data_IF_355707104491
#
_entry.id   IF_355707104491
#
_cell.length_a   1.000
_cell.length_b   1.000
_cell.length_c   1.000
_cell.angle_alpha   90.00
_cell.angle_beta   90.00
_cell.angle_gamma   90.00
#
_symmetry.space_group_name_H-M   'P 1'
#
loop_
_entity.id
_entity.type
_entity.pdbx_description
1 polymer ?
#
# COMPACT_ATOMS: atom_id res chain seq x y z
N UNK A 1 28.81 0.22 6.92
CA UNK A 1 28.20 -0.89 6.21
C UNK A 1 26.57 -0.82 7.30
N UNK A 2 25.77 -0.01 6.15
CA UNK A 2 24.14 0.00 6.38
C UNK A 2 23.71 -0.94 6.48
N UNK A 3 22.76 -1.02 7.62
CA UNK A 3 22.08 -2.65 7.59
C UNK A 3 21.18 -2.16 6.46
N UNK A 4 21.28 -3.34 5.71
CA UNK A 4 20.35 -3.48 4.47
C UNK A 4 18.61 -4.12 4.86
N UNK A 5 17.99 -2.48 5.18
CA UNK A 5 16.14 -3.34 5.40
C UNK A 5 16.10 -4.40 5.15
N UNK A 6 15.22 -5.51 5.59
CA UNK A 6 14.60 -6.49 5.50
C UNK A 6 13.11 -6.02 3.75
N UNK A 7 12.78 -4.85 3.94
CA UNK A 7 12.10 -4.95 2.50
C UNK A 7 13.03 -4.38 1.31
N UNK A 8 14.30 -4.07 1.60
CA UNK A 8 15.24 -4.02 0.09
C UNK A 8 15.45 -5.48 0.17
N UNK A 9 16.44 -6.14 0.99
CA UNK A 9 16.23 -7.30 0.52
C UNK A 9 15.21 -8.09 -0.18
N UNK A 10 14.05 -8.12 0.08
CA UNK A 10 12.84 -8.82 0.07
C UNK A 10 12.65 -8.14 -1.71
N UNK A 11 13.12 -6.74 -1.67
CA UNK A 11 12.91 -5.61 -3.05
C UNK A 11 13.79 -6.85 -4.30
N UNK A 12 15.00 -7.44 -3.72
CA UNK A 12 15.90 -7.65 -4.84
C UNK A 12 15.96 -8.89 -5.26
N UNK A 13 15.12 -9.66 -4.43
CA UNK A 13 14.72 -11.43 -4.51
C UNK A 13 13.84 -11.22 -5.60
N UNK A 14 12.78 -10.87 -5.86
CA UNK A 14 11.32 -10.27 -6.30
C UNK A 14 11.65 -9.19 -7.72
N UNK A 15 12.99 -9.06 -8.14
CA UNK A 15 13.53 -7.89 -9.35
C UNK A 15 13.90 -8.47 -10.44
N UNK A 16 13.61 -8.25 -11.55
CA UNK A 16 14.58 -8.86 -12.77
C UNK A 16 15.60 -8.21 -12.98
N UNK A 17 16.69 -9.16 -13.05
CA UNK A 17 18.21 -8.85 -13.13
C UNK A 17 18.43 -7.89 -14.54
N UNK A 18 17.85 -7.78 -15.00
CA UNK A 18 17.61 -7.01 -16.44
C UNK A 18 17.15 -6.03 -16.27
N UNK A 19 15.83 -5.48 -16.18
CA UNK A 19 14.80 -4.42 -15.97
C UNK A 19 14.85 -4.08 -14.83
N UNK A 20 15.63 -4.38 -13.44
CA UNK A 20 16.03 -4.26 -12.20
C UNK A 20 14.26 -3.69 -11.74
N UNK A 21 13.85 -3.96 -12.40
CA UNK A 21 12.16 -3.90 -11.76
C UNK A 21 11.19 -5.29 -11.42
N UNK A 22 10.41 -5.23 -10.44
CA UNK A 22 9.33 -6.34 -9.84
C UNK A 22 9.29 -7.70 -11.57
N UNK A 23 9.32 -8.40 -11.51
CA UNK A 23 8.77 -9.48 -12.12
C UNK A 23 7.61 -9.29 -12.86
N UNK A 24 7.71 -8.81 -13.92
CA UNK A 24 6.34 -9.17 -14.81
C UNK A 24 6.32 -10.34 -15.93
N UNK A 25 5.57 -10.68 -15.80
CA UNK A 25 5.40 -12.15 -16.39
C UNK A 25 6.21 -13.56 -16.48
N UNK A 26 6.95 -13.29 -15.27
CA UNK A 26 8.21 -14.36 -14.78
C UNK A 26 8.16 -15.84 -15.24
N UNK A 27 9.57 -15.73 -16.23
CA UNK A 27 9.56 -17.04 -16.77
C UNK A 27 11.27 -18.17 -16.21
N UNK A 28 11.05 -19.08 -15.96
CA UNK A 28 11.89 -19.34 -15.40
C UNK A 28 13.17 -20.64 -17.14
N UNK A 29 14.20 -20.25 -16.76
CA UNK A 29 15.39 -21.25 -17.55
C UNK A 29 15.83 -22.15 -17.37
N UNK A 30 16.76 -22.88 -18.45
CA UNK A 30 16.80 -24.45 -18.23
C UNK A 30 18.29 -23.94 -16.23
N UNK A 31 18.95 -22.94 -16.38
CA UNK A 31 20.06 -22.98 -14.88
C UNK A 31 18.93 -22.18 -14.03
N UNK A 32 17.39 -22.35 -14.07
CA UNK A 32 16.62 -22.04 -12.44
C UNK A 32 16.78 -20.58 -12.53
N UNK A 33 17.33 -19.78 -13.36
CA UNK A 33 17.44 -18.28 -13.05
C UNK A 33 15.85 -17.45 -13.40
N UNK A 34 15.66 -16.54 -12.68
CA UNK A 34 14.31 -16.11 -13.14
C UNK A 34 14.11 -14.75 -13.73
N UNK A 35 13.42 -14.32 -15.05
CA UNK A 35 13.43 -13.06 -15.71
C UNK A 35 11.94 -13.08 -16.26
N UNK A 36 11.82 -11.53 -16.83
CA UNK A 36 10.29 -10.89 -17.33
C UNK A 36 10.56 -11.86 -18.75
N UNK A 37 9.14 -12.23 -19.18
CA UNK A 37 9.19 -12.92 -20.55
C UNK A 37 9.95 -11.82 -21.60
N UNK A 38 9.27 -10.30 -21.67
CA UNK A 38 9.57 -9.55 -22.55
C UNK A 38 11.38 -9.31 -22.49
N UNK A 39 12.28 -9.58 -21.08
CA UNK A 39 13.51 -9.39 -21.18
C UNK A 39 14.43 -10.24 -21.58
N UNK A 40 13.78 -11.64 -21.04
CA UNK A 40 14.65 -12.83 -21.75
C UNK A 40 14.59 -13.26 -23.55
N UNK A 41 13.38 -12.56 -23.66
CA UNK A 41 13.07 -12.72 -25.35
C UNK A 41 14.25 -11.48 -25.99
N UNK A 42 13.76 -9.60 -25.48
CA UNK A 42 15.23 -9.19 -25.84
C UNK A 42 16.30 -9.42 -25.99
N UNK A 43 16.63 -10.05 -24.73
CA UNK A 43 18.16 -10.58 -24.88
C UNK A 43 18.56 -11.66 -25.44
N UNK A 44 17.95 -12.86 -25.70
CA UNK A 44 17.92 -13.95 -26.98
C UNK A 44 17.90 -13.33 -28.22
N UNK A 45 16.51 -12.25 -28.55
CA UNK A 45 16.66 -11.87 -29.71
C UNK A 45 15.98 -12.82 -30.96
N UNK A 46 15.81 -12.55 -31.88
CA UNK A 46 15.13 -13.85 -32.71
C UNK A 46 16.25 -14.73 -33.80
N UNK A 47 17.54 -14.71 -33.95
CA UNK A 47 18.27 -14.49 -34.86
C UNK A 47 19.42 -16.00 -34.26
N UNK A 48 19.31 -16.31 -32.96
CA UNK A 48 20.76 -16.76 -32.43
C UNK A 48 20.44 -17.93 -31.60
N UNK A 49 21.18 -19.08 -32.02
CA UNK A 49 21.00 -20.39 -31.30
C UNK A 49 21.36 -20.66 -29.71
N UNK A 50 22.30 -19.46 -29.53
CA UNK A 50 23.12 -19.02 -27.86
C UNK A 50 22.26 -18.57 -27.22
N UNK A 51 21.55 -19.45 -26.72
CA UNK A 51 20.72 -19.42 -25.26
C UNK A 51 21.54 -19.27 -23.98
N UNK A 52 21.78 -18.09 -23.97
CA UNK A 52 22.85 -18.37 -22.43
C UNK A 52 22.26 -17.36 -21.50
N UNK A 53 21.75 -17.95 -19.90
CA UNK A 53 21.58 -16.90 -19.55
C UNK A 53 22.29 -15.49 -18.87
N UNK A 54 21.44 -14.41 -18.84
CA UNK A 54 22.35 -13.57 -18.57
C UNK A 54 22.65 -13.13 -17.02
N UNK A 55 22.69 -13.92 -16.28
CA UNK A 55 23.02 -13.89 -14.50
C UNK A 55 24.03 -15.04 -14.57
N UNK A 56 23.83 -16.28 -15.04
CA UNK A 56 24.99 -17.35 -14.71
C UNK A 56 26.00 -17.40 -15.96
N UNK A 57 25.44 -16.77 -17.02
CA UNK A 57 26.33 -17.08 -18.45
C UNK A 57 26.17 -18.86 -18.83
N UNK A 58 25.53 -19.59 -18.23
CA UNK A 58 24.80 -21.12 -18.46
C UNK A 58 24.14 -20.66 -19.76
N UNK A 59 24.79 -22.08 -20.91
CA UNK A 59 24.51 -21.88 -22.04
C UNK A 59 23.40 -22.93 -22.09
N UNK A 60 22.02 -22.67 -22.48
CA UNK A 60 20.95 -23.91 -23.09
C UNK A 60 20.66 -24.65 -24.58
N UNK A 61 21.06 -25.24 -25.17
CA UNK A 61 20.84 -25.87 -26.18
C UNK A 61 19.34 -25.26 -27.26
N UNK A 62 18.36 -25.34 -26.04
CA UNK A 62 16.65 -24.88 -26.52
C UNK A 62 16.15 -23.65 -26.12
N UNK A 63 15.19 -22.88 -26.41
CA UNK A 63 14.73 -21.68 -26.01
C UNK A 63 13.58 -22.38 -25.07
N UNK A 64 14.05 -23.03 -23.90
CA UNK A 64 12.75 -23.68 -22.71
C UNK A 64 13.04 -22.41 -21.95
N UNK A 65 11.55 -21.26 -22.03
CA UNK A 65 10.89 -20.24 -21.24
C UNK A 65 10.05 -21.08 -20.37
N UNK A 66 9.56 -21.77 -18.69
CA UNK A 66 9.13 -21.64 -18.13
C UNK A 66 7.91 -20.97 -17.33
N UNK A 67 6.84 -20.72 -17.81
CA UNK A 67 6.49 -19.43 -17.17
C UNK A 67 5.69 -19.76 -15.56
N UNK A 68 6.57 -18.66 -14.71
CA UNK A 68 6.48 -18.93 -12.85
C UNK A 68 5.36 -18.16 -12.25
N UNK A 69 3.95 -19.01 -12.45
CA UNK A 69 3.15 -18.49 -12.05
C UNK A 69 3.03 -18.07 -10.21
N UNK A 70 3.81 -18.69 -9.95
CA UNK A 70 4.09 -18.70 -8.59
C UNK A 70 4.88 -17.55 -8.05
N UNK A 71 5.89 -17.23 -8.93
CA UNK A 71 6.64 -16.42 -8.34
C UNK A 71 5.95 -14.77 -9.03
N UNK A 72 5.09 -15.07 -10.06
CA UNK A 72 4.20 -13.56 -10.06
C UNK A 72 3.04 -13.59 -8.95
N UNK A 73 2.76 -14.20 -8.70
CA UNK A 73 1.88 -14.47 -7.24
C UNK A 73 2.46 -13.31 -5.99
N UNK A 74 3.61 -13.67 -5.97
CA UNK A 74 4.60 -13.68 -5.00
C UNK A 74 4.79 -12.13 -4.99
N UNK A 75 5.08 -11.75 -6.47
CA UNK A 75 5.12 -10.11 -6.64
C UNK A 75 4.46 -9.50 -6.54
N UNK A 76 2.76 -9.67 -7.06
CA UNK A 76 1.57 -9.16 -6.46
C UNK A 76 1.21 -8.91 -4.89
N UNK A 77 1.29 -10.48 -4.48
CA UNK A 77 1.08 -10.82 -2.97
C UNK A 77 1.98 -9.21 -2.15
N UNK A 78 2.95 -9.25 -2.56
CA UNK A 78 4.34 -8.28 -2.02
C UNK A 78 4.03 -6.75 -2.36
N UNK A 79 4.05 -6.15 -3.73
CA UNK A 79 3.26 -5.31 -3.97
C UNK A 79 2.03 -4.81 -3.25
N UNK A 80 1.23 -5.84 -3.08
CA UNK A 80 -0.03 -5.26 -2.72
C UNK A 80 0.24 -5.77 -0.49
N UNK A 81 0.79 -5.92 -0.53
CA UNK A 81 1.26 -6.05 0.93
C UNK A 81 2.00 -4.54 1.32
N UNK A 82 2.79 -4.10 0.59
CA UNK A 82 2.82 -2.96 0.48
C UNK A 82 2.19 -1.57 0.39
N UNK A 83 0.57 -1.99 -0.51
CA UNK A 83 -0.12 -0.87 -0.21
C UNK A 83 -0.80 -1.23 1.37
N UNK A 84 -0.83 -2.80 1.77
CA UNK A 84 -1.22 -2.63 2.88
C UNK A 84 -0.58 -2.19 3.99
N UNK A 85 0.96 -1.99 3.93
CA UNK A 85 1.85 -1.16 4.98
C UNK A 85 1.45 0.11 5.12
N UNK A 86 1.03 0.50 3.71
CA UNK A 86 0.47 2.21 3.91
C UNK A 86 -0.97 1.94 3.98
N UNK A 87 -1.73 1.17 4.05
CA UNK A 87 -2.98 0.54 4.34
C UNK A 87 -3.60 0.36 5.27
N UNK A 88 -2.94 0.51 6.44
CA UNK A 88 -3.78 -0.33 7.89
C UNK A 88 -5.28 -0.25 7.23
N UNK A 89 -6.07 -1.85 7.64
CA UNK A 89 -7.40 -1.70 7.55
C UNK A 89 -7.87 -1.18 8.52
N UNK A 90 -7.60 -0.33 8.90
CA UNK A 90 -8.85 0.19 9.97
C UNK A 90 -10.13 1.32 9.34
N UNK A 91 -11.37 0.66 8.31
CA UNK A 91 -12.44 0.86 8.76
C UNK A 91 -12.51 2.31 8.08
N UNK A 92 -11.12 2.70 6.65
CA UNK A 92 -11.49 4.20 6.23
C UNK A 92 -13.03 4.29 5.19
N UNK A 93 -13.55 5.13 6.36
CA UNK A 93 -15.04 5.52 5.50
C UNK A 93 -14.44 6.65 4.55
N UNK A 94 -15.00 6.19 2.81
CA UNK A 94 -14.99 7.44 1.92
C UNK A 94 -15.97 8.31 1.96
N UNK A 95 -15.60 9.44 1.45
CA UNK A 95 -16.72 10.59 1.44
C UNK A 95 -17.15 10.36 -0.30
N UNK A 96 -18.99 10.06 -0.36
CA UNK A 96 -19.57 10.35 -1.22
C UNK A 96 -19.16 10.84 -2.37
N UNK A 97 -19.23 12.51 -2.13
CA UNK A 97 -19.29 13.42 -2.91
C UNK A 97 -17.92 13.41 -3.40
N UNK A 98 -16.70 13.41 -2.80
CA UNK A 98 -15.44 13.48 -3.62
C UNK A 98 -14.16 11.98 -3.88
N UNK A 99 -15.16 10.97 -3.33
CA UNK A 99 -14.34 9.20 -2.85
C UNK A 99 -13.26 9.64 -2.47
N UNK A 100 -12.79 10.44 -1.77
CA UNK A 100 -11.88 10.64 -0.83
C UNK A 100 -11.93 9.92 0.41
N UNK A 101 -10.37 9.73 0.76
CA UNK A 101 -10.51 9.18 2.75
C UNK A 101 -11.00 10.39 3.78
N UNK A 102 -12.60 9.63 4.61
CA UNK A 102 -12.24 10.36 5.59
C UNK A 102 -11.48 10.56 6.70
N UNK A 103 -10.04 11.41 6.66
CA UNK A 103 -9.22 11.34 7.73
C UNK A 103 -9.45 12.67 8.84
N UNK A 104 -10.15 13.37 8.75
CA UNK A 104 -10.61 14.89 9.13
C UNK A 104 -11.87 14.51 9.91
N UNK A 105 -11.68 15.27 10.76
CA UNK A 105 -12.98 15.73 11.90
C UNK A 105 -13.38 17.35 11.78
N UNK A 106 -14.65 17.74 11.52
CA UNK A 106 -14.85 19.08 11.43
C UNK A 106 -15.57 19.45 12.88
N UNK A 107 -15.38 19.91 13.83
CA UNK A 107 -15.88 20.08 15.31
C UNK A 107 -16.73 20.56 15.38
N UNK A 108 -17.10 21.96 14.66
CA UNK A 108 -18.80 22.49 14.36
C UNK A 108 -19.88 21.67 13.78
N UNK A 109 -19.37 20.83 12.41
CA UNK A 109 -20.45 20.07 11.82
C UNK A 109 -20.77 18.52 12.76
N UNK A 110 -19.53 18.23 13.73
CA UNK A 110 -19.47 16.70 14.04
C UNK A 110 -19.47 15.90 13.34
N UNK A 111 -18.90 16.00 12.05
CA UNK A 111 -18.29 15.10 11.05
C UNK A 111 -17.40 14.66 10.68
N UNK A 112 -17.27 13.24 10.33
CA UNK A 112 -16.01 13.12 9.52
C UNK A 112 -15.77 13.98 8.23
N UNK A 113 -15.14 14.33 7.59
CA UNK A 113 -14.98 14.82 6.04
C UNK A 113 -13.47 14.43 5.48
N UNK A 114 -13.29 14.81 4.04
CA UNK A 114 -12.27 14.53 3.29
C UNK A 114 -11.22 15.81 3.35
N UNK A 115 -10.45 15.76 2.85
CA UNK A 115 -9.32 16.55 2.28
C UNK A 115 -9.57 17.70 1.60
N UNK A 116 -11.05 17.30 0.34
CA UNK A 116 -11.44 17.96 -0.29
C UNK A 116 -12.66 18.92 0.54
N UNK A 117 -13.41 18.69 1.35
CA UNK A 117 -14.64 19.16 1.96
C UNK A 117 -13.91 20.25 2.85
N UNK A 118 -12.68 19.65 3.55
CA UNK A 118 -12.31 20.82 4.44
C UNK A 118 -12.18 22.44 3.60
N UNK A 119 -11.78 22.17 2.54
CA UNK A 119 -11.23 23.26 1.51
C UNK A 119 -12.27 23.77 1.22
N UNK A 120 -13.54 23.38 0.82
CA UNK A 120 -14.62 23.90 0.16
C UNK A 120 -15.55 24.67 1.01
N UNK A 121 -16.00 25.47 0.44
CA UNK A 121 -16.66 26.99 0.90
C UNK A 121 -17.58 26.32 2.56
N UNK A 122 -18.48 25.22 2.14
CA UNK A 122 -19.45 24.76 3.34
C UNK A 122 -18.04 24.60 4.76
N UNK A 123 -16.64 23.94 4.66
CA UNK A 123 -15.91 23.79 5.82
C UNK A 123 -14.33 24.80 6.12
N UNK A 124 -14.52 25.39 5.00
CA UNK A 124 -12.96 26.55 5.22
C UNK A 124 -12.91 27.22 5.75
N UNK A 125 -14.20 28.05 7.00
CA UNK A 125 -13.89 28.79 8.11
C UNK A 125 -13.76 27.99 9.64
N UNK A 126 -14.18 26.46 9.44
CA UNK A 126 -14.43 25.42 10.64
C UNK A 126 -13.30 25.14 11.04
N UNK A 127 -12.73 24.91 12.39
CA UNK A 127 -12.23 23.51 13.04
C UNK A 127 -12.04 22.36 12.42
N UNK A 128 -10.91 21.91 11.91
CA UNK A 128 -10.62 20.74 11.54
C UNK A 128 -9.81 20.35 11.91
N UNK A 129 -9.60 19.06 12.45
CA UNK A 129 -8.72 18.44 13.29
C UNK A 129 -8.69 16.83 12.71
N UNK A 130 -7.58 16.24 12.69
CA UNK A 130 -7.08 14.89 12.24
C UNK A 130 -8.18 13.83 13.41
N UNK A 131 -8.79 13.12 12.88
CA UNK A 131 -9.83 12.01 13.71
C UNK A 131 -8.90 11.30 14.85
N UNK A 132 -7.92 10.70 14.45
CA UNK A 132 -6.96 10.54 15.64
C UNK A 132 -6.65 10.96 16.60
N UNK A 133 -6.77 12.57 16.35
CA UNK A 133 -6.42 13.67 17.68
C UNK A 133 -7.32 14.11 18.34
N UNK A 134 -8.98 14.00 17.30
CA UNK A 134 -10.33 14.51 17.80
C UNK A 134 -10.33 12.99 19.07
N UNK A 135 -10.26 11.49 18.66
CA UNK A 135 -10.27 10.85 19.13
C UNK A 135 -9.61 10.55 20.61
N UNK A 136 -8.05 11.47 20.34
CA UNK A 136 -7.82 11.03 21.84
C UNK A 136 -8.04 12.09 23.25
N UNK A 137 -8.87 13.14 22.04
CA UNK A 137 -9.75 13.96 23.64
C UNK A 137 -10.90 13.41 24.24
N UNK A 138 -11.18 12.09 23.91
CA UNK A 138 -12.46 11.48 24.61
C UNK A 138 -11.48 10.72 25.69
N UNK A 139 -10.42 10.14 25.43
CA UNK A 139 -9.59 9.41 26.40
C UNK A 139 -9.48 10.03 27.62
N UNK A 140 -8.59 11.15 27.50
CA UNK A 140 -8.33 12.14 28.31
C UNK A 140 -9.34 12.74 29.53
N UNK A 141 -10.45 12.87 29.01
CA UNK A 141 -11.60 13.32 29.77
C UNK A 141 -12.36 12.37 30.56
N UNK A 142 -11.69 11.33 31.20
CA UNK A 142 -12.05 10.56 32.07
C UNK A 142 -11.77 10.55 33.83
N UNK A 143 -11.02 11.68 33.78
CA UNK A 143 -10.42 12.26 34.86
C UNK A 143 -10.32 13.57 35.30
N UNK A 144 -11.75 14.38 35.36
CA UNK A 144 -12.30 15.69 36.04
C UNK A 144 -13.56 15.06 36.54
N UNK A 145 -13.63 15.52 38.16
CA UNK A 145 -15.03 15.38 38.33
C UNK A 145 -16.27 16.24 38.04
N UNK A 146 -17.37 15.97 37.90
CA UNK A 146 -18.37 16.79 38.64
C UNK A 146 -18.50 17.62 38.12
N UNK A 147 -19.77 18.17 37.46
CA UNK A 147 -20.89 18.79 37.71
C UNK A 147 -21.75 18.96 36.75
N UNK A 148 -23.24 18.45 36.66
CA UNK A 148 -24.41 18.25 36.27
C UNK A 148 -24.79 19.83 35.16
N UNK A 149 -24.67 19.41 33.72
CA UNK A 149 -25.93 20.38 32.82
C UNK A 149 -24.72 20.17 31.10
N UNK A 150 -26.25 19.19 31.07
CA UNK A 150 -26.53 19.41 29.41
C UNK A 150 -25.47 19.56 28.32
N UNK A 151 -25.03 18.15 27.92
CA UNK A 151 -24.94 17.86 26.53
C UNK A 151 -24.81 16.53 26.20
N UNK A 152 -25.31 15.31 26.18
CA UNK A 152 -25.78 14.25 26.02
C UNK A 152 -25.75 14.71 24.30
N UNK A 153 -25.02 14.50 23.69
CA UNK A 153 -25.28 14.44 22.04
C UNK A 153 -23.63 15.12 21.28
N UNK A 154 -22.92 14.63 21.65
CA UNK A 154 -21.54 14.46 21.57
C UNK A 154 -21.63 12.56 20.89
N UNK A 155 -22.47 12.92 19.80
CA UNK A 155 -22.80 11.80 18.63
C UNK A 155 -21.84 10.58 18.58
N UNK A 156 -22.06 9.02 18.71
CA UNK A 156 -21.69 7.56 18.79
C UNK A 156 -20.98 7.67 17.75
N UNK A 157 -21.06 8.58 16.83
CA UNK A 157 -19.74 8.40 15.63
C UNK A 157 -18.35 8.41 15.73
N UNK A 158 -18.11 9.00 16.66
CA UNK A 158 -16.59 9.09 17.15
C UNK A 158 -16.39 7.86 17.90
N UNK A 159 -17.30 7.17 18.86
CA UNK A 159 -17.00 5.40 19.13
C UNK A 159 -16.73 4.69 18.14
N UNK A 160 -17.64 4.93 17.09
CA UNK A 160 -17.68 3.51 16.16
C UNK A 160 -16.07 3.88 14.89
N UNK A 161 -15.88 5.25 15.13
CA UNK A 161 -14.41 5.56 14.34
C UNK A 161 -13.27 4.98 15.51
N UNK A 162 -13.47 5.14 17.02
CA UNK A 162 -12.54 4.76 17.77
C UNK A 162 -12.93 2.85 17.77
N UNK A 163 -13.69 2.63 17.53
CA UNK A 163 -13.74 1.18 17.89
C UNK A 163 -13.12 0.26 16.25
N UNK A 164 -12.38 0.84 15.38
CA UNK A 164 -12.41 0.30 14.26
C UNK A 164 -10.68 1.18 13.72
N UNK A 165 -9.97 1.59 15.43
CA UNK A 165 -8.83 2.10 15.74
C UNK A 165 -8.21 1.54 16.66
#
# INVERSE_FOLDING_TARGET
MAAESPAESLRDELSCPICLEYFTDPVTIECGHNFCWACINQCWGESVPNFSCPQCRETAQQRNLRPNRQLGNVVELVKGLRFQVVTEPKGETVCEQHQEALKLFCEEDQTPICVVCDKSKAHRSHTVVPIEEAAQEYKVGKHHQGSETQMAGIDLRITNLCSLL
#
